data_IF_637524028703
#
_entry.id   IF_637524028703
#
_cell.length_a   1.000
_cell.length_b   1.000
_cell.length_c   1.000
_cell.angle_alpha   90.00
_cell.angle_beta   90.00
_cell.angle_gamma   90.00
#
_symmetry.space_group_name_H-M   'P 1'
#
loop_
_entity.id
_entity.type
_entity.pdbx_description
1 polymer ?
#
# COMPACT_ATOMS: atom_id res chain seq x y z
N UNK A 1 4.87 -44.74 -2.07
CA UNK A 1 5.19 -45.87 -1.22
C UNK A 1 6.09 -45.30 -0.21
N UNK A 2 5.49 -45.19 1.14
CA UNK A 2 5.64 -44.58 2.52
C UNK A 2 5.54 -43.54 2.82
N UNK A 3 4.42 -43.14 3.20
CA UNK A 3 3.72 -43.38 5.19
C UNK A 3 4.54 -42.55 5.92
N UNK A 4 3.70 -41.64 6.54
CA UNK A 4 3.83 -41.29 7.88
C UNK A 4 2.85 -40.45 8.25
N UNK A 5 1.76 -40.99 8.03
CA UNK A 5 0.34 -40.80 9.10
C UNK A 5 0.78 -41.47 10.84
N UNK A 6 0.43 -40.81 11.70
CA UNK A 6 0.11 -41.13 12.76
C UNK A 6 0.71 -40.94 14.13
N UNK A 7 0.27 -39.97 14.85
CA UNK A 7 -0.07 -40.02 16.04
C UNK A 7 -0.39 -39.20 16.67
N UNK A 8 -1.84 -38.81 16.91
CA UNK A 8 -2.88 -39.68 17.98
C UNK A 8 -2.92 -39.33 19.24
N UNK A 9 -3.92 -38.64 20.01
CA UNK A 9 -4.38 -38.40 21.22
C UNK A 9 -3.71 -39.01 22.30
N UNK A 10 -3.80 -38.35 23.48
CA UNK A 10 -3.63 -38.64 24.72
C UNK A 10 -4.39 -37.50 25.78
N UNK A 11 -6.03 -38.32 25.87
CA UNK A 11 -6.65 -38.24 26.71
C UNK A 11 -5.85 -38.58 28.43
N UNK A 12 -6.05 -37.51 29.27
CA UNK A 12 -6.52 -38.23 30.77
C UNK A 12 -6.75 -36.86 31.70
N UNK A 13 -8.37 -36.70 32.49
CA UNK A 13 -8.69 -37.24 33.34
C UNK A 13 -8.37 -37.06 34.52
N UNK A 14 -9.16 -36.24 35.52
CA UNK A 14 -9.37 -36.63 36.75
C UNK A 14 -8.21 -36.09 37.90
N UNK A 15 -8.59 -35.55 38.64
CA UNK A 15 -8.91 -35.97 40.10
C UNK A 15 -9.15 -34.76 41.10
N UNK A 16 -10.64 -34.53 41.49
CA UNK A 16 -10.95 -33.70 42.60
C UNK A 16 -10.32 -33.68 43.74
N UNK A 17 -10.24 -32.50 44.25
CA UNK A 17 -9.75 -32.58 45.88
C UNK A 17 -10.41 -31.23 46.64
N UNK A 18 -11.62 -31.52 47.23
CA UNK A 18 -12.54 -30.44 47.85
C UNK A 18 -11.51 -30.04 49.32
N UNK A 19 -11.39 -28.96 49.83
CA UNK A 19 -11.08 -28.27 51.17
C UNK A 19 -11.35 -27.09 51.07
N UNK A 20 -12.55 -26.68 51.54
CA UNK A 20 -12.92 -25.77 53.03
C UNK A 20 -12.21 -24.80 53.69
N UNK A 21 -13.04 -23.22 52.78
CA UNK A 21 -13.42 -22.10 54.21
C UNK A 21 -12.15 -21.68 54.56
N UNK A 22 -11.59 -20.24 53.92
CA UNK A 22 -11.36 -19.20 54.78
C UNK A 22 -12.26 -17.79 54.66
N UNK A 23 -12.68 -17.25 55.60
CA UNK A 23 -13.28 -15.87 55.99
C UNK A 23 -12.26 -15.12 55.57
N UNK A 24 -12.68 -13.69 54.97
CA UNK A 24 -12.32 -12.55 54.97
C UNK A 24 -12.68 -11.59 53.56
N UNK A 25 -12.97 -10.77 54.21
CA UNK A 25 -13.14 -9.09 54.15
C UNK A 25 -13.44 -9.01 52.65
N UNK A 26 -15.13 -8.69 52.28
CA UNK A 26 -15.81 -7.78 51.60
C UNK A 26 -15.24 -6.26 51.44
N UNK A 27 -14.07 -5.94 50.72
CA UNK A 27 -13.57 -4.47 50.88
C UNK A 27 -14.59 -4.67 49.02
N UNK A 28 -15.69 -4.01 49.54
CA UNK A 28 -17.01 -2.88 48.72
C UNK A 28 -15.76 -1.76 47.76
N UNK A 29 -15.05 -1.87 47.03
CA UNK A 29 -14.85 -0.94 46.23
C UNK A 29 -15.97 -0.08 45.31
N UNK A 30 -16.49 0.84 45.94
CA UNK A 30 -17.53 1.81 45.73
C UNK A 30 -16.89 2.63 44.14
N UNK A 31 -16.55 1.73 43.00
CA UNK A 31 -16.08 2.93 41.75
C UNK A 31 -17.11 3.36 41.55
N UNK A 32 -16.76 4.72 42.59
CA UNK A 32 -17.57 6.35 41.99
C UNK A 32 -17.58 6.29 40.71
N UNK A 33 -18.58 6.18 39.74
CA UNK A 33 -18.59 5.94 38.50
C UNK A 33 -19.13 7.80 38.26
N UNK A 34 -17.78 8.57 37.86
CA UNK A 34 -17.84 9.68 38.05
C UNK A 34 -18.81 10.01 36.16
N UNK A 35 -19.74 10.20 36.56
CA UNK A 35 -20.63 10.57 35.66
C UNK A 35 -20.18 11.97 35.03
N UNK A 36 -19.31 11.86 33.49
CA UNK A 36 -18.84 13.28 33.29
C UNK A 36 -20.17 13.80 32.89
N UNK A 37 -20.63 15.18 33.23
CA UNK A 37 -22.04 15.84 33.22
C UNK A 37 -21.67 16.77 31.76
N UNK A 38 -22.17 15.49 30.47
CA UNK A 38 -21.71 16.19 29.44
C UNK A 38 -23.07 17.53 29.13
N UNK A 39 -22.29 19.21 29.78
CA UNK A 39 -22.77 20.07 29.53
C UNK A 39 -23.89 20.32 28.36
N UNK A 40 -25.24 19.79 28.67
CA UNK A 40 -25.88 20.18 27.00
C UNK A 40 -25.89 21.28 26.63
N UNK A 41 -25.91 21.39 25.60
CA UNK A 41 -25.90 22.80 24.68
C UNK A 41 -27.51 23.33 24.97
N UNK A 42 -27.10 24.60 24.63
CA UNK A 42 -28.46 25.24 25.00
C UNK A 42 -28.73 26.38 24.22
N UNK A 43 -27.83 27.54 24.31
CA UNK A 43 -27.71 28.51 23.81
C UNK A 43 -26.79 28.48 22.75
N UNK A 44 -26.39 29.67 21.67
CA UNK A 44 -25.32 30.60 20.92
C UNK A 44 -25.49 31.34 20.95
N UNK A 45 -24.09 31.98 21.30
CA UNK A 45 -23.89 33.75 21.78
C UNK A 45 -22.60 34.01 20.66
N UNK A 46 -23.30 34.72 19.73
CA UNK A 46 -22.58 35.76 19.10
C UNK A 46 -22.49 37.57 19.50
N UNK A 47 -21.32 38.20 19.23
CA UNK A 47 -21.11 39.57 18.72
C UNK A 47 -21.38 40.20 17.76
N UNK A 48 -22.15 41.09 17.27
CA UNK A 48 -22.19 41.56 16.06
C UNK A 48 -20.86 42.75 16.30
N UNK A 49 -21.03 43.47 14.75
CA UNK A 49 -19.71 45.02 15.01
C UNK A 49 -19.90 45.57 15.71
N UNK A 50 -20.67 45.83 16.37
CA UNK A 50 -20.86 47.32 17.41
C UNK A 50 -20.98 46.79 18.95
N UNK A 51 -20.23 44.96 19.00
CA UNK A 51 -20.27 44.35 20.21
C UNK A 51 -21.14 43.88 21.03
N UNK A 52 -22.91 44.04 20.63
CA UNK A 52 -23.84 43.95 21.04
C UNK A 52 -23.65 41.93 20.99
N UNK A 53 -23.94 41.94 22.40
CA UNK A 53 -24.13 40.15 22.26
C UNK A 53 -25.59 39.31 21.71
N UNK A 54 -25.59 38.85 21.15
CA UNK A 54 -26.90 38.31 20.43
C UNK A 54 -26.45 36.63 20.77
N UNK A 55 -28.13 36.29 21.29
CA UNK A 55 -28.49 34.36 21.77
C UNK A 55 -29.48 34.14 20.86
N UNK A 56 -28.87 32.81 20.52
CA UNK A 56 -29.90 31.87 20.05
C UNK A 56 -30.02 30.47 20.33
N UNK A 57 -30.81 29.99 20.27
CA UNK A 57 -31.34 28.57 20.48
C UNK A 57 -30.70 27.79 19.22
N UNK A 58 -30.42 28.49 17.74
CA UNK A 58 -29.97 27.77 16.68
C UNK A 58 -28.88 28.37 16.02
N UNK A 59 -27.98 27.95 15.46
CA UNK A 59 -26.71 28.55 14.55
C UNK A 59 -27.25 29.63 13.55
N UNK A 60 -27.41 30.68 13.18
CA UNK A 60 -27.74 31.57 12.05
C UNK A 60 -26.49 31.80 10.93
N UNK A 61 -26.54 32.06 9.92
CA UNK A 61 -26.00 32.72 9.11
C UNK A 61 -25.00 33.96 10.01
N UNK A 62 -25.48 34.68 10.83
CA UNK A 62 -24.65 35.89 11.42
C UNK A 62 -23.78 35.11 12.23
N UNK A 63 -24.18 34.23 13.46
CA UNK A 63 -22.59 33.03 14.28
C UNK A 63 -21.93 32.69 13.31
N UNK A 64 -21.90 32.49 12.14
CA UNK A 64 -20.57 31.63 11.22
C UNK A 64 -20.10 32.59 10.56
N UNK A 65 -20.98 34.22 10.58
CA UNK A 65 -19.89 35.63 9.94
C UNK A 65 -18.93 35.70 10.90
N UNK A 66 -19.27 36.46 12.39
CA UNK A 66 -19.15 36.49 13.50
C UNK A 66 -18.22 35.79 14.22
N UNK A 67 -18.21 34.25 13.91
CA UNK A 67 -18.33 33.52 14.97
C UNK A 67 -19.28 33.56 16.60
N UNK A 68 -18.75 32.52 17.19
CA UNK A 68 -19.72 32.06 18.23
C UNK A 68 -19.44 31.59 19.36
N UNK A 69 -20.50 31.63 20.40
CA UNK A 69 -19.59 30.86 21.42
C UNK A 69 -21.07 29.87 22.08
N UNK A 70 -20.69 28.81 22.51
CA UNK A 70 -21.59 27.34 22.47
C UNK A 70 -21.66 27.73 24.13
N UNK A 71 -23.12 27.72 24.31
CA UNK A 71 -22.79 28.01 25.73
C UNK A 71 -23.94 27.00 26.87
N UNK A 72 -23.78 26.36 27.78
CA UNK A 72 -24.50 25.62 28.72
C UNK A 72 -25.65 26.00 28.85
N UNK A 73 -26.44 25.57 30.28
CA UNK A 73 -27.60 25.96 30.86
C UNK A 73 -27.41 27.13 31.57
N UNK A 74 -25.89 26.97 32.32
CA UNK A 74 -25.89 28.34 33.15
C UNK A 74 -25.03 29.41 32.28
N UNK A 75 -25.12 29.62 31.11
CA UNK A 75 -24.78 30.46 30.33
C UNK A 75 -22.79 30.47 30.47
N UNK A 76 -22.21 29.42 30.65
CA UNK A 76 -21.14 28.84 30.61
C UNK A 76 -20.42 28.60 29.22
N UNK A 77 -19.63 29.40 28.78
CA UNK A 77 -18.47 29.19 27.40
C UNK A 77 -18.47 27.43 27.59
N UNK A 78 -19.12 26.72 26.74
CA UNK A 78 -18.16 25.18 26.62
C UNK A 78 -17.28 25.49 25.45
N UNK A 79 -17.95 25.97 24.28
CA UNK A 79 -17.13 25.65 22.80
C UNK A 79 -16.92 27.37 22.20
N UNK A 80 -16.21 27.46 22.00
CA UNK A 80 -15.72 28.91 20.90
C UNK A 80 -15.57 29.01 19.65
N UNK A 81 -16.28 28.95 18.52
CA UNK A 81 -16.03 28.84 16.63
C UNK A 81 -15.89 30.14 16.21
N UNK A 82 -14.76 30.42 15.70
CA UNK A 82 -14.36 31.91 15.28
C UNK A 82 -15.09 31.62 13.75
N UNK A 83 -15.01 32.73 13.67
CA UNK A 83 -15.99 33.58 12.44
C UNK A 83 -15.39 32.97 11.04
N UNK A 84 -15.84 32.66 10.45
CA UNK A 84 -15.58 31.89 9.06
C UNK A 84 -15.08 33.01 7.80
N UNK A 85 -14.01 32.90 8.07
CA UNK A 85 -13.04 33.40 6.80
C UNK A 85 -12.96 32.96 5.17
N UNK A 86 -13.59 33.26 4.35
CA UNK A 86 -13.60 32.95 3.03
C UNK A 86 -12.61 32.47 2.16
N UNK A 87 -11.79 33.70 2.18
CA UNK A 87 -10.01 33.99 1.97
C UNK A 87 -9.60 32.82 2.39
N UNK A 88 -9.62 32.59 3.72
CA UNK A 88 -8.67 31.58 4.17
C UNK A 88 -8.85 30.03 3.70
N UNK A 89 -10.65 29.97 3.51
CA UNK A 89 -11.39 28.65 3.13
C UNK A 89 -10.57 28.47 1.71
N UNK A 90 -10.92 29.07 0.64
CA UNK A 90 -9.66 29.00 -0.47
C UNK A 90 -8.63 29.01 -0.69
N UNK A 91 -7.62 29.82 0.18
CA UNK A 91 -6.25 29.79 0.39
C UNK A 91 -6.22 27.71 0.41
N UNK A 92 -6.66 27.53 1.51
CA UNK A 92 -6.71 25.52 2.25
C UNK A 92 -7.55 24.94 1.65
N UNK A 93 -8.05 24.92 0.18
CA UNK A 93 -8.63 24.52 -0.39
C UNK A 93 -7.85 23.20 -1.15
N UNK A 94 -6.97 23.62 -2.02
CA UNK A 94 -6.11 23.12 -2.61
C UNK A 94 -5.55 21.86 -1.74
N UNK A 95 -4.85 22.33 -0.26
CA UNK A 95 -4.18 21.48 0.12
C UNK A 95 -5.01 20.41 1.15
N UNK A 96 -6.22 21.23 1.11
CA UNK A 96 -7.55 19.59 1.65
C UNK A 96 -7.72 19.38 0.71
N UNK A 97 -7.58 18.89 -0.60
CA UNK A 97 -7.63 18.53 -1.87
C UNK A 97 -6.97 16.96 -2.16
N UNK A 98 -5.64 17.88 -2.08
CA UNK A 98 -4.04 16.91 -2.02
C UNK A 98 -4.41 16.33 -0.87
N UNK A 99 -4.49 16.56 -0.03
CA UNK A 99 -4.75 15.64 1.58
C UNK A 99 -5.66 14.78 1.65
N UNK A 100 -7.10 14.91 0.65
CA UNK A 100 -8.20 13.81 0.60
C UNK A 100 -7.85 12.72 -0.63
N UNK A 101 -6.68 13.50 -1.49
CA UNK A 101 -6.01 12.15 -2.60
C UNK A 101 -5.50 11.54 -1.80
N UNK A 102 -4.45 12.03 -0.81
CA UNK A 102 -3.24 11.00 -0.51
C UNK A 102 -4.30 10.15 0.71
N UNK A 103 -5.11 10.28 1.20
CA UNK A 103 -6.08 9.63 2.08
C UNK A 103 -6.66 8.61 1.37
N UNK A 104 -7.43 8.85 0.13
CA UNK A 104 -7.93 8.20 -0.97
C UNK A 104 -6.86 6.56 -0.84
N UNK A 105 -6.06 7.29 -1.39
CA UNK A 105 -4.48 6.16 -2.20
C UNK A 105 -3.84 5.22 -1.17
N UNK A 106 -4.09 5.43 -0.04
CA UNK A 106 -3.19 5.05 1.47
C UNK A 106 -4.50 3.79 1.49
N UNK A 107 -6.13 4.16 1.17
CA UNK A 107 -7.13 3.34 1.65
C UNK A 107 -6.72 2.27 0.59
N UNK A 108 -6.63 3.23 -0.53
CA UNK A 108 -6.67 1.78 -2.02
C UNK A 108 -5.18 0.67 -1.65
N UNK A 109 -3.86 1.52 -1.14
CA UNK A 109 -3.19 0.46 -0.79
C UNK A 109 -3.29 -0.11 0.06
N UNK A 110 -3.94 0.03 1.04
CA UNK A 110 -3.95 -1.08 2.49
C UNK A 110 -5.24 -1.98 1.71
N UNK A 111 -6.18 -1.87 1.35
CA UNK A 111 -6.98 -2.50 0.46
C UNK A 111 -6.42 -3.80 -0.63
N UNK A 112 -5.19 -3.07 -0.74
CA UNK A 112 -4.68 -4.03 -2.39
C UNK A 112 -3.59 -4.72 -1.56
N UNK A 113 -3.07 -4.52 -0.14
CA UNK A 113 -1.82 -4.86 0.24
C UNK A 113 -2.12 -5.67 1.52
N UNK A 114 -3.19 -5.05 1.96
CA UNK A 114 -2.99 -5.56 3.44
C UNK A 114 -1.42 -4.79 4.48
N UNK A 115 -0.86 -4.82 4.16
CA UNK A 115 0.60 -4.28 4.78
C UNK A 115 1.96 -4.58 4.07
N UNK A 116 2.34 -3.87 4.55
CA UNK A 116 3.90 -4.31 3.84
C UNK A 116 4.80 -5.36 3.37
N UNK A 117 4.45 -6.04 4.31
CA UNK A 117 5.08 -7.44 4.82
C UNK A 117 4.50 -8.10 3.12
N UNK A 118 3.22 -8.59 3.23
CA UNK A 118 2.50 -8.57 1.64
C UNK A 118 2.45 -8.19 0.33
N UNK A 119 3.19 -6.78 0.51
CA UNK A 119 3.23 -6.11 -0.46
C UNK A 119 4.77 -6.56 -0.79
N UNK A 120 5.55 -6.75 0.18
CA UNK A 120 7.05 -7.19 -0.16
C UNK A 120 7.23 -8.43 -1.01
N UNK A 121 5.87 -9.54 -0.48
CA UNK A 121 6.00 -11.16 -1.03
C UNK A 121 5.76 -11.13 -2.35
N UNK A 122 4.14 -9.89 -2.47
CA UNK A 122 4.16 -9.40 -4.20
C UNK A 122 4.98 -9.33 -5.05
N UNK A 123 5.84 -8.80 -4.37
CA UNK A 123 6.95 -8.10 -5.16
C UNK A 123 8.34 -9.35 -5.67
N UNK A 124 8.30 -9.91 -4.55
CA UNK A 124 9.27 -10.42 -4.97
C UNK A 124 9.03 -11.72 -5.85
N UNK A 125 7.72 -12.08 -5.98
CA UNK A 125 6.78 -13.44 -7.04
C UNK A 125 6.61 -12.10 -8.00
N UNK A 126 6.40 -11.02 -8.13
CA UNK A 126 6.59 -10.47 -10.03
C UNK A 126 8.03 -10.30 -10.31
N UNK A 127 9.19 -10.03 -9.39
CA UNK A 127 10.48 -10.04 -10.07
C UNK A 127 10.76 -11.56 -10.27
N UNK A 128 10.65 -12.28 -9.99
CA UNK A 128 10.98 -14.04 -10.13
C UNK A 128 10.24 -14.41 -11.31
N UNK A 129 9.08 -13.99 -11.44
CA UNK A 129 8.51 -13.96 -12.76
C UNK A 129 9.05 -13.35 -13.97
N UNK A 130 9.65 -12.23 -13.75
CA UNK A 130 10.37 -11.60 -14.73
C UNK A 130 11.56 -11.61 -14.87
N UNK A 131 12.64 -12.29 -13.68
CA UNK A 131 13.86 -13.36 -13.98
C UNK A 131 13.85 -13.82 -14.59
N UNK A 132 12.71 -15.44 -14.65
CA UNK A 132 12.54 -16.40 -15.46
C UNK A 132 12.35 -16.32 -16.59
N UNK A 133 11.61 -15.18 -17.28
CA UNK A 133 11.73 -14.29 -18.16
C UNK A 133 12.94 -13.93 -19.13
N UNK A 134 13.79 -13.18 -18.24
CA UNK A 134 15.07 -12.71 -18.54
C UNK A 134 16.10 -14.20 -18.89
N UNK A 135 15.83 -15.22 -17.72
CA UNK A 135 17.01 -16.53 -18.15
C UNK A 135 16.83 -17.10 -19.52
N UNK A 136 15.53 -16.95 -19.46
CA UNK A 136 14.85 -18.05 -20.57
C UNK A 136 15.26 -17.36 -21.97
N UNK A 137 15.23 -16.71 -22.19
CA UNK A 137 16.01 -15.47 -23.33
C UNK A 137 17.35 -15.04 -23.40
N UNK A 138 17.90 -15.33 -22.06
CA UNK A 138 19.38 -15.72 -21.99
C UNK A 138 19.86 -16.58 -22.27
N UNK A 139 18.96 -17.99 -22.50
CA UNK A 139 19.77 -19.38 -22.99
C UNK A 139 18.99 -19.01 -24.63
N UNK A 140 18.58 -18.50 -25.00
CA UNK A 140 17.71 -18.15 -26.65
C UNK A 140 19.15 -17.48 -26.81
N UNK A 141 19.37 -16.65 -26.22
CA UNK A 141 20.66 -15.55 -27.14
C UNK A 141 22.09 -16.43 -26.86
N UNK A 142 22.03 -17.32 -26.16
CA UNK A 142 23.30 -18.02 -26.02
C UNK A 142 23.38 -19.40 -27.19
N UNK A 143 21.81 -19.96 -26.99
CA UNK A 143 21.82 -20.73 -28.36
C UNK A 143 22.18 -20.09 -29.75
N UNK A 144 21.57 -18.82 -29.83
CA UNK A 144 21.69 -18.24 -31.03
C UNK A 144 23.14 -18.10 -31.57
N UNK A 145 23.98 -17.67 -30.71
CA UNK A 145 25.18 -17.26 -30.80
C UNK A 145 25.97 -18.48 -31.08
N UNK A 146 25.66 -19.38 -30.76
CA UNK A 146 26.21 -21.13 -30.68
C UNK A 146 26.32 -21.00 -32.40
N UNK A 147 24.84 -21.10 -32.68
CA UNK A 147 23.88 -21.33 -34.27
C UNK A 147 25.21 -20.20 -35.31
N UNK A 148 25.53 -19.31 -34.63
CA UNK A 148 26.22 -18.02 -35.26
C UNK A 148 27.45 -18.48 -35.61
N UNK A 149 28.04 -19.47 -34.85
CA UNK A 149 29.37 -19.50 -34.97
C UNK A 149 29.62 -20.77 -35.83
N UNK A 150 28.54 -21.88 -36.02
CA UNK A 150 28.10 -22.96 -36.83
C UNK A 150 28.44 -22.15 -38.06
N UNK A 151 27.08 -21.54 -38.57
CA UNK A 151 27.05 -20.74 -39.44
C UNK A 151 28.27 -20.20 -40.32
N UNK A 152 28.93 -19.16 -39.15
CA UNK A 152 30.20 -19.05 -40.07
C UNK A 152 31.15 -19.76 -40.32
N UNK A 153 31.38 -20.94 -39.52
CA UNK A 153 32.13 -21.88 -39.71
C UNK A 153 31.89 -22.79 -40.85
N UNK A 154 30.89 -22.67 -41.70
CA UNK A 154 30.36 -23.25 -42.74
C UNK A 154 30.41 -22.41 -43.77
N UNK A 155 30.33 -21.35 -43.50
CA UNK A 155 30.59 -20.39 -44.91
C UNK A 155 32.05 -19.92 -45.06
N UNK A 156 32.83 -19.97 -44.10
CA UNK A 156 34.02 -20.06 -44.56
C UNK A 156 34.76 -21.54 -45.12
N UNK A 157 33.64 -22.58 -45.26
CA UNK A 157 34.49 -23.81 -45.76
C UNK A 157 33.78 -23.52 -47.10
N UNK A 158 32.84 -23.18 -47.57
CA UNK A 158 32.64 -22.49 -49.13
C UNK A 158 33.58 -21.72 -49.62
N UNK A 159 34.22 -20.38 -48.91
CA UNK A 159 35.00 -19.92 -49.05
C UNK A 159 36.55 -20.45 -49.55
N UNK A 160 36.73 -21.53 -48.67
CA UNK A 160 38.19 -22.41 -48.95
C UNK A 160 37.92 -23.43 -49.57
N UNK A 161 36.55 -23.58 -50.27
CA UNK A 161 36.12 -24.65 -51.71
C UNK A 161 36.23 -24.05 -53.00
N UNK A 162 36.04 -22.61 -52.93
CA UNK A 162 35.98 -21.73 -54.01
C UNK A 162 34.41 -21.79 -54.80
N UNK A 163 33.64 -22.43 -53.74
CA UNK A 163 32.30 -22.35 -53.92
C UNK A 163 31.11 -21.60 -53.65
N UNK A 164 30.14 -20.68 -54.42
CA UNK A 164 29.57 -19.32 -54.04
C UNK A 164 28.54 -20.30 -52.73
N UNK A 165 28.12 -19.42 -52.31
CA UNK A 165 27.45 -19.78 -50.59
C UNK A 165 26.07 -19.72 -50.97
N UNK A 166 25.20 -21.09 -51.22
CA UNK A 166 23.87 -21.01 -51.54
C UNK A 166 22.89 -20.15 -50.90
N UNK A 167 21.89 -19.58 -51.74
CA UNK A 167 21.21 -18.25 -50.94
C UNK A 167 20.43 -18.93 -49.66
N UNK A 168 19.87 -20.36 -49.66
CA UNK A 168 19.54 -20.41 -48.22
C UNK A 168 20.19 -19.89 -47.05
N UNK A 169 21.75 -20.61 -47.05
CA UNK A 169 22.77 -20.54 -46.05
C UNK A 169 22.59 -18.87 -45.45
N UNK A 170 22.77 -18.17 -46.66
CA UNK A 170 22.69 -16.40 -46.34
C UNK A 170 21.54 -16.57 -45.56
N UNK A 171 20.24 -16.43 -46.21
CA UNK A 171 19.03 -16.49 -45.52
C UNK A 171 18.97 -17.19 -43.54
N UNK A 172 19.42 -18.25 -43.57
CA UNK A 172 19.52 -18.81 -42.55
C UNK A 172 20.86 -17.60 -41.60
N UNK A 173 21.35 -17.42 -41.72
CA UNK A 173 22.67 -16.12 -41.19
C UNK A 173 21.70 -14.87 -40.85
N UNK A 174 21.50 -14.04 -41.82
CA UNK A 174 20.43 -13.61 -41.60
C UNK A 174 19.20 -13.53 -40.81
N UNK A 175 18.25 -14.57 -41.01
CA UNK A 175 17.36 -14.49 -40.15
C UNK A 175 17.67 -14.97 -38.24
N UNK A 176 19.29 -15.45 -38.11
CA UNK A 176 19.70 -15.93 -37.19
C UNK A 176 20.39 -14.64 -36.31
N UNK A 177 20.80 -13.56 -37.31
CA UNK A 177 21.32 -12.84 -36.79
C UNK A 177 20.40 -11.66 -36.00
N UNK A 178 19.05 -11.62 -37.71
CA UNK A 178 18.10 -10.92 -37.29
C UNK A 178 17.27 -11.05 -35.31
N UNK A 179 17.12 -12.37 -35.30
CA UNK A 179 16.70 -13.34 -34.11
C UNK A 179 17.53 -13.08 -32.72
N UNK A 180 18.99 -12.87 -32.92
CA UNK A 180 20.00 -12.70 -32.26
C UNK A 180 19.89 -10.87 -31.60
N UNK A 181 19.61 -9.99 -32.73
CA UNK A 181 18.73 -8.75 -32.34
C UNK A 181 17.80 -8.39 -31.51
N UNK A 182 16.56 -9.24 -32.10
CA UNK A 182 15.15 -9.10 -31.25
C UNK A 182 15.29 -9.90 -29.97
N UNK A 183 15.91 -10.88 -29.42
CA UNK A 183 16.27 -11.13 -28.07
C UNK A 183 17.18 -10.21 -27.48
N UNK A 184 17.81 -9.66 -27.89
CA UNK A 184 18.79 -8.28 -27.00
C UNK A 184 17.63 -7.13 -26.78
N UNK A 185 16.80 -6.84 -27.66
CA UNK A 185 15.80 -6.09 -27.00
C UNK A 185 14.98 -5.91 -26.67
N UNK A 186 14.74 -7.66 -26.13
CA UNK A 186 13.73 -7.98 -25.46
C UNK A 186 14.17 -8.49 -23.69
N UNK A 187 15.46 -8.50 -24.08
CA UNK A 187 16.21 -8.69 -22.62
C UNK A 187 16.67 -7.51 -22.03
N UNK A 188 16.74 -6.23 -22.74
CA UNK A 188 16.89 -4.67 -22.35
C UNK A 188 15.49 -4.16 -22.14
N UNK A 189 14.08 -4.57 -22.38
CA UNK A 189 13.11 -3.99 -21.72
C UNK A 189 12.50 -5.08 -20.83
N UNK A 190 13.02 -6.25 -20.35
CA UNK A 190 12.93 -7.18 -19.24
C UNK A 190 13.60 -6.48 -18.20
N UNK A 191 14.71 -6.09 -18.49
CA UNK A 191 15.44 -5.62 -17.67
C UNK A 191 15.04 -4.03 -16.94
N UNK A 192 14.56 -3.34 -18.02
CA UNK A 192 13.74 -1.85 -17.72
C UNK A 192 12.81 -2.46 -16.65
N UNK A 193 11.99 -3.36 -17.11
CA UNK A 193 10.72 -3.60 -16.63
C UNK A 193 10.92 -3.87 -14.83
N UNK A 194 12.05 -5.01 -14.92
CA UNK A 194 12.63 -5.64 -13.61
C UNK A 194 12.56 -4.42 -12.42
N UNK A 195 13.70 -3.37 -13.22
CA UNK A 195 13.85 -2.22 -12.56
C UNK A 195 12.70 -1.39 -11.75
N UNK A 196 11.83 -1.18 -13.30
CA UNK A 196 10.63 -0.28 -12.95
C UNK A 196 9.51 -1.20 -11.90
N UNK A 197 9.40 -2.19 -11.70
CA UNK A 197 8.61 -2.78 -10.93
C UNK A 197 8.84 -3.22 -9.84
N UNK A 198 10.60 -3.20 -9.37
CA UNK A 198 11.34 -3.12 -7.92
C UNK A 198 10.94 -1.46 -7.34
N UNK A 199 10.75 -0.55 -8.02
CA UNK A 199 11.19 1.00 -7.61
C UNK A 199 9.30 1.16 -7.53
N UNK A 200 8.61 0.58 -8.49
CA UNK A 200 7.41 0.34 -7.88
C UNK A 200 7.00 -0.10 -6.69
N UNK A 201 7.17 -1.38 -6.17
CA UNK A 201 6.92 -1.67 -5.01
C UNK A 201 7.42 -1.47 -3.83
N UNK A 202 8.97 -0.66 -3.93
CA UNK A 202 9.61 -0.37 -2.77
C UNK A 202 8.79 1.31 -2.33
N UNK A 203 8.19 2.24 -3.42
CA UNK A 203 7.55 2.89 -3.43
C UNK A 203 6.56 2.48 -2.16
N UNK A 204 5.35 1.91 -2.73
CA UNK A 204 4.40 1.02 -1.58
C UNK A 204 4.73 0.78 -0.53
N UNK A 205 5.92 -0.10 -0.47
CA UNK A 205 6.05 -0.41 0.68
C UNK A 205 6.49 0.21 1.65
N UNK A 206 7.19 1.19 1.21
CA UNK A 206 7.74 2.98 1.68
C UNK A 206 6.42 3.11 2.32
N UNK A 207 5.62 3.44 1.22
CA UNK A 207 4.33 4.25 2.03
C UNK A 207 3.40 3.18 2.86
N UNK A 208 3.55 2.02 2.78
CA UNK A 208 2.93 1.05 3.92
C UNK A 208 3.66 0.89 5.05
N UNK A 209 4.46 1.07 5.35
CA UNK A 209 5.51 1.08 6.73
C UNK A 209 5.22 2.04 7.20
N UNK A 210 4.81 3.66 6.91
CA UNK A 210 4.74 4.82 7.24
C UNK A 210 2.96 4.68 7.85
N UNK A 211 2.05 3.82 7.11
CA UNK A 211 0.78 3.70 7.49
C UNK A 211 0.53 2.68 8.79
N UNK A 212 1.40 1.42 8.89
CA UNK A 212 1.39 0.84 9.96
C UNK A 212 1.67 1.13 11.19
#
# INVERSE_FOLDING_TARGET
>A
MNDWMKYAFYRNCLSVSIGIISFGSLFFWASTLAIADTSKVVWYRYYDQRGTANISTSVTPAHIRYGYEVLDQNMQVIKRNHSYNAQTDLNQSSQRALSARHRELDIKLKKAYSNSKTATIKRDQALLAIKKQINYQQEQLDQLQEDKILFKRQEMEYFRKREVIPEHHKTLIENNLNNIYRVKQTLETLSKTYNRTNSEYENIIERLKKLE
#
